data_IF_447621449345
#
_entry.id   IF_447621449345
#
_cell.length_a   1.000
_cell.length_b   1.000
_cell.length_c   1.000
_cell.angle_alpha   90.00
_cell.angle_beta   90.00
_cell.angle_gamma   90.00
#
_symmetry.space_group_name_H-M   'P 1'
#
loop_
_entity.id
_entity.type
_entity.pdbx_description
1 polymer ?
#
# COMPACT_ATOMS: atom_id res chain seq x y z
N UNK A 1 -19.25 2.03 -18.30
CA UNK A 1 -18.03 3.57 -18.91
C UNK A 1 -18.75 4.40 -19.75
N UNK A 2 -19.25 5.45 -19.69
CA UNK A 2 -20.25 6.58 -20.52
C UNK A 2 -18.82 6.67 -21.92
N UNK A 3 -19.33 7.60 -22.66
CA UNK A 3 -18.13 7.93 -23.91
C UNK A 3 -17.55 8.89 -23.91
N UNK A 4 -17.84 9.84 -22.46
CA UNK A 4 -16.63 10.98 -22.07
C UNK A 4 -15.76 10.23 -21.73
N UNK A 5 -16.20 9.36 -20.59
CA UNK A 5 -14.82 8.51 -19.77
C UNK A 5 -13.84 7.78 -20.62
N UNK A 6 -14.45 7.02 -21.47
CA UNK A 6 -13.51 6.84 -22.85
C UNK A 6 -12.38 7.99 -23.37
N UNK A 7 -13.30 8.90 -23.77
CA UNK A 7 -12.24 10.15 -24.43
C UNK A 7 -11.89 10.60 -23.73
N UNK A 8 -11.85 10.56 -22.20
CA UNK A 8 -10.90 11.39 -20.96
C UNK A 8 -9.89 10.74 -21.66
N UNK A 9 -9.96 9.20 -21.03
CA UNK A 9 -9.37 8.13 -21.03
C UNK A 9 -8.08 8.07 -22.74
N UNK A 10 -8.79 7.95 -23.23
CA UNK A 10 -8.00 8.65 -24.61
C UNK A 10 -6.93 9.31 -24.61
N UNK A 11 -6.79 10.66 -24.02
CA UNK A 11 -6.26 11.97 -24.17
C UNK A 11 -5.42 11.94 -22.64
N UNK A 12 -5.35 10.95 -22.34
CA UNK A 12 -4.04 11.05 -21.04
C UNK A 12 -2.92 10.55 -21.68
N UNK A 13 -1.70 10.94 -21.95
CA UNK A 13 -0.18 11.00 -21.84
C UNK A 13 0.14 9.30 -21.45
N UNK A 14 -0.37 9.39 -20.06
CA UNK A 14 -0.19 8.17 -19.42
C UNK A 14 -1.12 7.95 -18.47
N UNK A 15 -1.91 6.63 -17.57
CA UNK A 15 -2.31 6.92 -16.43
C UNK A 15 -2.08 5.40 -15.66
N UNK A 16 -2.47 5.24 -14.38
CA UNK A 16 -2.37 4.24 -13.57
C UNK A 16 -3.73 3.60 -13.24
N UNK A 17 -4.62 2.52 -13.82
CA UNK A 17 -5.97 2.00 -13.86
C UNK A 17 -5.68 1.16 -12.79
N UNK A 18 -7.14 1.38 -11.61
CA UNK A 18 -6.83 1.06 -10.25
C UNK A 18 -8.21 0.35 -10.57
N UNK A 19 -7.95 -1.14 -10.38
CA UNK A 19 -9.09 -2.11 -10.17
C UNK A 19 -9.88 -2.31 -9.01
N UNK A 20 -11.03 -1.52 -8.61
CA UNK A 20 -11.66 -1.69 -7.02
C UNK A 20 -12.25 -3.13 -7.04
N UNK A 21 -12.40 -3.69 -8.26
CA UNK A 21 -12.97 -5.35 -7.89
C UNK A 21 -11.91 -6.48 -7.51
N UNK A 22 -11.09 -5.80 -8.12
CA UNK A 22 -10.15 -6.82 -7.63
C UNK A 22 -9.65 -6.87 -6.51
N UNK A 23 -9.13 -5.24 -5.92
CA UNK A 23 -8.95 -5.03 -4.32
C UNK A 23 -10.23 -5.52 -3.62
N UNK A 24 -11.19 -5.38 -3.75
CA UNK A 24 -12.22 -6.20 -3.11
C UNK A 24 -12.54 -7.59 -3.06
N UNK A 25 -11.99 -8.24 -4.72
CA UNK A 25 -11.70 -9.04 -4.04
C UNK A 25 -10.47 -10.13 -3.07
N UNK A 26 -9.30 -9.30 -3.52
CA UNK A 26 -8.60 -9.55 -2.66
C UNK A 26 -8.45 -9.58 -1.03
N UNK A 27 -9.52 -8.37 -0.83
CA UNK A 27 -9.77 -7.82 0.66
C UNK A 27 -10.45 -9.61 1.35
N UNK A 28 -11.19 -9.78 0.29
CA UNK A 28 -12.41 -11.06 0.64
C UNK A 28 -11.29 -12.55 0.89
N UNK A 29 -10.50 -12.64 -0.05
CA UNK A 29 -9.30 -13.63 -0.28
C UNK A 29 -8.80 -13.24 1.17
N UNK A 30 -7.81 -12.31 1.47
CA UNK A 30 -7.39 -11.94 2.90
C UNK A 30 -8.27 -12.27 3.72
N UNK A 31 -9.05 -12.16 3.94
CA UNK A 31 -10.08 -12.46 5.02
C UNK A 31 -10.37 -13.61 5.38
N UNK A 32 -10.31 -14.25 4.16
CA UNK A 32 -10.77 -16.22 4.62
C UNK A 32 -9.13 -16.77 5.18
N UNK A 33 -8.06 -15.73 4.32
CA UNK A 33 -6.87 -16.73 5.24
C UNK A 33 -6.60 -16.22 6.76
N UNK A 34 -7.32 -14.93 7.15
CA UNK A 34 -7.04 -13.93 8.41
C UNK A 34 -7.83 -15.18 9.73
N UNK A 35 -8.16 -16.73 9.32
CA UNK A 35 -8.77 -17.53 10.53
C UNK A 35 -9.77 -16.94 11.62
N UNK A 36 -10.68 -16.10 11.06
CA UNK A 36 -11.51 -15.31 12.55
C UNK A 36 -11.15 -14.30 12.54
N UNK A 37 -9.59 -13.74 12.21
CA UNK A 37 -9.27 -12.28 12.82
C UNK A 37 -10.02 -11.21 12.09
N UNK A 38 -10.47 -10.30 12.85
CA UNK A 38 -10.86 -8.39 11.97
C UNK A 38 -9.52 -8.29 11.00
N UNK A 39 -10.05 -7.76 9.58
CA UNK A 39 -8.96 -7.25 8.92
C UNK A 39 -9.11 -5.70 8.95
N UNK A 40 -7.60 -5.05 9.08
CA UNK A 40 -7.35 -3.67 8.81
C UNK A 40 -6.59 -4.14 7.80
N UNK A 41 -7.70 -2.93 6.85
CA UNK A 41 -6.71 -2.57 5.41
C UNK A 41 -6.20 -1.51 5.73
N UNK A 42 -4.89 -1.38 5.33
CA UNK A 42 -3.86 -0.75 5.46
C UNK A 42 -3.63 0.54 3.95
N UNK A 43 -4.08 1.81 4.41
CA UNK A 43 -4.10 2.51 3.24
C UNK A 43 -3.03 3.83 3.10
N UNK A 44 -2.38 3.87 4.14
CA UNK A 44 -1.11 4.47 4.17
C UNK A 44 -0.31 4.79 2.79
N UNK A 45 -0.24 6.11 3.05
CA UNK A 45 1.05 6.37 1.34
C UNK A 45 -0.27 6.54 0.44
N UNK A 46 -1.44 6.92 0.38
CA UNK A 46 -2.37 6.84 -0.40
C UNK A 46 -2.62 5.34 -0.99
N UNK A 47 -2.64 4.74 -0.47
CA UNK A 47 -3.44 3.04 -0.01
C UNK A 47 -2.03 2.57 -1.10
N UNK A 48 -0.46 2.90 -0.84
CA UNK A 48 0.09 2.59 -1.69
C UNK A 48 0.14 2.91 -2.90
N UNK A 49 -0.10 4.15 -3.43
CA UNK A 49 -0.13 4.71 -4.23
C UNK A 49 -0.96 4.58 -5.33
N UNK A 50 -2.39 4.06 -4.71
CA UNK A 50 -3.60 3.74 -5.69
C UNK A 50 -5.06 4.63 -5.20
N UNK A 51 -4.58 5.52 -3.94
CA UNK A 51 -5.93 6.41 -3.68
C UNK A 51 -6.44 6.12 -2.32
N UNK A 52 -6.11 7.08 -1.69
CA UNK A 52 -6.88 6.35 -0.48
C UNK A 52 -8.46 6.07 -0.04
N UNK A 53 -8.77 7.16 -0.31
CA UNK A 53 -10.51 6.96 -0.44
C UNK A 53 -11.38 5.89 -0.95
N UNK A 54 -11.00 6.17 -2.26
CA UNK A 54 -11.39 4.62 -2.93
C UNK A 54 -11.14 3.91 -2.87
N UNK A 55 -9.96 3.39 -1.94
CA UNK A 55 -9.57 1.88 -1.82
C UNK A 55 -10.10 1.58 -0.56
N UNK A 56 -10.07 2.87 0.63
CA UNK A 56 -10.31 2.53 1.63
C UNK A 56 -11.78 2.26 1.66
N UNK A 57 -12.97 2.42 1.04
CA UNK A 57 -14.20 2.09 0.56
C UNK A 57 -14.61 0.75 0.09
N UNK A 58 -13.75 0.54 -1.33
CA UNK A 58 -13.47 -0.55 -1.51
C UNK A 58 -13.02 -1.77 -0.60
N UNK A 59 -12.27 -1.45 0.48
CA UNK A 59 -12.15 -2.70 1.04
C UNK A 59 -13.20 -2.28 2.42
N UNK A 60 -13.55 -1.21 2.94
CA UNK A 60 -14.54 -1.52 3.94
C UNK A 60 -15.59 -2.30 3.41
N UNK A 61 -16.09 -2.28 2.10
CA UNK A 61 -17.64 -2.93 1.13
C UNK A 61 -16.86 -4.23 1.13
N UNK A 62 -15.60 -4.81 1.21
CA UNK A 62 -15.29 -5.73 1.28
C UNK A 62 -15.16 -6.21 2.57
N UNK A 63 -15.69 -5.82 3.42
CA UNK A 63 -15.71 -5.90 5.07
C UNK A 63 -14.24 -6.09 5.71
N UNK A 64 -13.41 -5.32 5.08
CA UNK A 64 -12.26 -4.72 6.40
C UNK A 64 -13.64 -3.95 7.24
N UNK A 65 -12.83 -4.49 8.83
CA UNK A 65 -13.44 -3.62 9.79
C UNK A 65 -13.02 -2.27 10.77
N UNK A 66 -11.48 -2.55 10.10
CA UNK A 66 -10.56 -1.56 10.49
C UNK A 66 -9.73 -0.48 9.33
N UNK A 67 -9.37 0.35 9.42
CA UNK A 67 -8.59 1.17 7.93
C UNK A 67 -7.44 1.81 8.92
N UNK A 68 -6.29 1.19 8.62
CA UNK A 68 -5.02 1.38 8.82
C UNK A 68 -3.67 2.62 8.30
N UNK A 69 -3.67 3.70 8.73
CA UNK A 69 -3.32 4.46 7.76
C UNK A 69 -1.53 4.86 8.92
N UNK A 70 -0.15 5.62 8.00
CA UNK A 70 0.67 6.18 9.06
C UNK A 70 0.66 6.79 9.93
N UNK A 71 0.28 8.19 9.31
CA UNK A 71 0.40 9.75 9.86
C UNK A 71 -1.24 9.90 9.94
N UNK A 72 -1.06 10.71 10.84
CA UNK A 72 -2.66 11.77 11.57
C UNK A 72 -3.35 12.22 10.16
N UNK A 73 -2.66 13.13 9.59
CA UNK A 73 -2.91 13.46 8.10
C UNK A 73 -3.73 12.78 7.70
N UNK A 74 -3.16 11.53 7.12
CA UNK A 74 -4.06 10.70 6.80
C UNK A 74 -5.35 9.78 7.26
N UNK A 75 -5.02 9.63 8.26
CA UNK A 75 -6.26 9.10 8.90
C UNK A 75 -7.62 10.42 9.37
N UNK A 76 -7.11 11.60 10.03
CA UNK A 76 -7.91 12.65 9.53
C UNK A 76 -8.76 12.59 8.31
N UNK A 77 -8.16 12.62 6.90
CA UNK A 77 -8.37 12.81 5.70
C UNK A 77 -9.73 11.52 5.07
N UNK A 78 -9.39 10.17 5.99
CA UNK A 78 -10.18 9.26 6.11
C UNK A 78 -11.89 9.65 6.88
N UNK A 79 -11.99 10.77 7.79
CA UNK A 79 -12.51 11.43 8.58
C UNK A 79 -13.16 12.51 8.13
N UNK A 80 -12.94 12.94 7.25
CA UNK A 80 -13.28 14.25 6.51
C UNK A 80 -14.67 14.37 5.98
N UNK A 81 -15.65 14.95 6.06
CA UNK A 81 -16.70 15.12 5.35
C UNK A 81 -16.89 14.75 3.84
N UNK A 82 -17.45 14.11 3.37
CA UNK A 82 -17.54 13.60 2.71
C UNK A 82 -16.70 12.52 2.15
N UNK A 83 -15.79 12.01 2.67
CA UNK A 83 -14.99 10.90 3.05
C UNK A 83 -15.76 9.41 2.65
N UNK A 84 -16.95 9.40 2.91
CA UNK A 84 -18.04 8.34 3.17
C UNK A 84 -17.15 7.09 3.75
N UNK A 85 -16.59 7.22 4.58
CA UNK A 85 -15.85 6.18 5.65
C UNK A 85 -17.10 6.02 6.56
N UNK A 86 -17.76 4.69 6.81
CA UNK A 86 -19.06 4.44 8.10
C UNK A 86 -18.41 5.11 9.10
N UNK A 87 -19.03 5.51 10.90
CA UNK A 87 -18.71 5.62 11.75
C UNK A 87 -17.96 4.62 12.63
N UNK A 88 -18.61 3.59 11.95
CA UNK A 88 -18.44 2.40 12.75
C UNK A 88 -17.56 1.71 12.27
N UNK A 89 -16.70 1.64 10.88
CA UNK A 89 -15.21 1.39 10.56
C UNK A 89 -14.41 2.06 11.90
N UNK A 90 -13.24 1.38 12.09
CA UNK A 90 -12.29 2.00 13.05
C UNK A 90 -11.03 2.35 12.43
N UNK A 91 -10.35 3.70 12.45
CA UNK A 91 -9.60 4.04 11.94
C UNK A 91 -8.18 4.45 12.93
N UNK A 92 -7.13 3.74 12.44
CA UNK A 92 -5.89 3.43 13.36
C UNK A 92 -4.82 4.38 12.62
N UNK A 93 -4.24 5.14 13.56
CA UNK A 93 -2.88 5.64 12.86
C UNK A 93 -1.43 5.47 14.15
N UNK A 94 -0.38 5.36 13.38
CA UNK A 94 0.64 5.27 14.56
C UNK A 94 2.10 5.72 14.21
N UNK A 95 2.04 6.66 13.34
CA UNK A 95 3.42 7.52 13.56
C UNK A 95 3.49 8.58 13.55
N UNK A 96 3.36 9.23 15.22
CA UNK A 96 3.38 10.24 15.81
C UNK A 96 4.80 11.03 16.00
N UNK A 97 4.51 12.09 15.78
CA UNK A 97 5.83 13.44 16.65
C UNK A 97 5.01 14.32 17.33
N UNK A 98 6.70 14.26 18.30
CA UNK A 98 5.98 15.61 19.48
C UNK A 98 5.05 16.44 18.63
N UNK A 99 3.99 17.12 19.57
CA UNK A 99 3.20 18.55 19.43
C UNK A 99 2.18 17.91 18.06
N UNK A 100 1.95 16.90 17.57
CA UNK A 100 0.81 16.09 16.72
C UNK A 100 -0.40 16.29 17.25
N UNK A 101 -1.25 16.27 15.76
CA UNK A 101 -2.72 16.87 16.07
C UNK A 101 -3.18 15.78 17.24
N UNK A 102 -2.55 15.32 18.17
CA UNK A 102 -3.28 14.49 18.78
C UNK A 102 -4.84 14.76 19.70
N UNK A 103 -5.27 16.07 19.77
CA UNK A 103 -6.58 16.52 19.98
C UNK A 103 -7.79 16.43 19.01
N UNK A 104 -7.51 16.58 17.73
CA UNK A 104 -7.95 16.78 16.71
C UNK A 104 -8.21 15.05 16.31
N UNK A 105 -7.38 14.18 16.28
CA UNK A 105 -7.48 12.87 16.13
C UNK A 105 -8.45 12.29 17.10
N UNK A 106 -8.29 13.08 18.51
CA UNK A 106 -9.23 12.34 19.79
C UNK A 106 -10.65 12.83 19.02
N UNK A 107 -10.77 14.07 18.87
CA UNK A 107 -12.16 14.70 18.45
C UNK A 107 -13.25 13.58 17.40
N UNK A 108 -12.13 13.52 15.53
CA UNK A 108 -12.09 12.72 14.94
C UNK A 108 -12.57 10.96 15.48
N UNK A 109 -12.57 10.54 16.58
CA UNK A 109 -12.72 9.49 17.19
C UNK A 109 -11.68 8.16 16.16
N UNK A 110 -10.37 8.74 16.59
CA UNK A 110 -9.76 7.84 15.96
C UNK A 110 -8.97 6.87 16.82
N UNK A 111 -7.99 5.52 16.41
CA UNK A 111 -7.22 4.34 17.44
C UNK A 111 -6.37 5.39 16.91
N UNK A 112 -5.09 5.32 18.46
CA UNK A 112 -4.07 5.98 18.30
C UNK A 112 -2.72 5.04 19.24
N UNK A 113 -1.74 4.62 17.86
CA UNK A 113 -0.61 3.84 18.59
C UNK A 113 0.33 4.57 19.49
N UNK A 114 0.29 4.17 20.11
CA UNK A 114 1.34 4.77 21.68
C UNK A 114 2.34 3.80 21.83
N UNK A 115 3.73 4.39 21.33
CA UNK A 115 5.03 3.51 21.48
C UNK A 115 6.21 3.68 22.74
N UNK A 116 5.67 4.98 23.49
CA UNK A 116 6.33 5.17 24.52
C UNK A 116 5.81 6.18 25.15
N UNK A 117 6.37 6.30 26.27
CA UNK A 117 6.01 7.65 27.54
C UNK A 117 5.88 8.77 27.13
N UNK A 118 7.01 9.70 26.49
CA UNK A 118 6.44 10.72 25.98
C UNK A 118 5.15 10.91 25.11
N UNK A 119 4.42 9.81 24.29
CA UNK A 119 3.26 9.69 23.13
C UNK A 119 2.00 9.66 24.73
N UNK A 120 2.46 8.82 25.23
CA UNK A 120 1.50 8.70 26.36
C UNK A 120 0.85 9.52 27.19
N UNK A 121 1.96 10.60 27.64
CA UNK A 121 1.67 11.70 28.27
C UNK A 121 1.17 12.77 27.49
N UNK A 122 1.78 12.94 26.07
CA UNK A 122 0.71 13.96 24.95
C UNK A 122 -0.51 13.62 25.00
N UNK A 123 -0.94 12.25 24.63
CA UNK A 123 -2.10 11.88 24.17
C UNK A 123 -2.78 12.07 25.60
N UNK A 124 -2.53 11.81 26.93
CA UNK A 124 -2.96 11.76 27.68
C UNK A 124 -3.36 13.69 28.18
N UNK A 125 -2.76 14.45 28.28
CA UNK A 125 -2.79 15.72 27.87
C UNK A 125 -3.85 16.26 27.21
N UNK A 126 -4.38 15.79 25.72
CA UNK A 126 -5.13 16.25 24.48
C UNK A 126 -6.24 15.41 25.28
N UNK A 127 -6.41 14.52 25.22
CA UNK A 127 -7.85 13.79 25.95
C UNK A 127 -8.63 14.90 27.19
N UNK A 128 -7.62 15.04 27.70
CA UNK A 128 -7.78 15.81 29.10
C UNK A 128 -8.64 17.57 28.21
N UNK A 129 -8.28 17.92 27.57
CA UNK A 129 -8.19 18.87 26.46
C UNK A 129 -9.34 18.93 26.33
N UNK A 130 -9.73 17.49 25.32
CA UNK A 130 -10.46 17.26 24.34
C UNK A 130 -11.96 16.75 25.06
N UNK A 131 -12.24 17.04 26.64
CA UNK A 131 -12.93 16.07 27.86
C UNK A 131 -13.49 14.78 27.25
N UNK A 132 -12.80 14.56 26.61
CA UNK A 132 -13.02 12.96 25.67
C UNK A 132 -11.68 11.74 26.39
N UNK A 133 -12.38 10.57 26.47
CA UNK A 133 -11.19 9.52 26.68
C UNK A 133 -10.62 9.35 25.33
N UNK A 134 -9.44 8.84 25.20
CA UNK A 134 -8.47 8.66 23.71
C UNK A 134 -8.50 7.45 23.77
N UNK A 135 -8.89 6.47 22.58
CA UNK A 135 -8.57 5.09 22.21
C UNK A 135 -7.40 5.28 22.18
N UNK A 136 -6.39 4.23 22.68
CA UNK A 136 -5.04 3.82 21.84
C UNK A 136 -4.40 2.65 22.09
N UNK A 137 -3.30 2.11 21.50
CA UNK A 137 -3.02 0.80 21.03
C UNK A 137 -1.65 1.08 21.27
N UNK A 138 -1.54 0.30 22.92
CA UNK A 138 0.66 0.33 23.03
C UNK A 138 1.08 -0.65 22.31
N UNK A 139 2.31 -0.06 21.55
CA UNK A 139 2.90 -0.80 20.91
C UNK A 139 4.34 -1.36 21.55
N UNK A 140 4.44 -2.68 21.59
CA UNK A 140 5.69 -3.64 21.69
C UNK A 140 6.66 -3.43 20.64
N UNK A 141 7.90 -3.30 21.02
CA UNK A 141 9.13 -3.72 20.17
C UNK A 141 9.49 -4.83 20.34
N UNK A 142 8.96 -5.76 19.80
CA UNK A 142 9.86 -7.11 20.09
C UNK A 142 10.56 -7.59 18.98
N UNK A 143 11.47 -6.95 18.56
CA UNK A 143 12.87 -7.10 17.83
C UNK A 143 12.91 -6.89 16.59
N UNK A 144 11.70 -5.77 16.23
CA UNK A 144 11.96 -4.67 14.61
C UNK A 144 13.16 -3.99 14.92
N UNK A 145 13.11 -3.41 16.03
CA UNK A 145 14.08 -2.03 15.94
C UNK A 145 13.93 -0.75 15.88
N UNK A 146 12.74 -0.56 15.43
CA UNK A 146 12.13 0.35 14.38
C UNK A 146 11.18 1.01 15.28
N UNK A 147 10.02 1.10 15.61
CA UNK A 147 9.19 1.85 17.16
C UNK A 147 8.59 0.77 17.63
N UNK A 148 8.25 1.27 18.70
CA UNK A 148 7.17 0.51 19.86
C UNK A 148 7.86 0.82 21.48
N UNK A 149 7.70 0.40 22.42
CA UNK A 149 7.76 0.46 23.30
C UNK A 149 9.15 -0.69 23.96
N UNK A 150 10.81 -0.54 24.33
CA UNK A 150 11.57 -1.29 24.72
C UNK A 150 10.99 -2.39 25.66
N UNK A 151 11.68 -3.58 25.48
CA UNK A 151 11.15 -4.60 26.62
C UNK A 151 11.26 -4.33 28.25
N UNK A 152 12.47 -3.74 28.22
CA UNK A 152 12.64 -2.72 29.65
C UNK A 152 11.86 -1.35 30.36
N UNK A 153 11.32 -0.98 29.04
CA UNK A 153 10.28 0.09 29.22
C UNK A 153 8.92 -0.47 29.42
N UNK A 154 8.38 -1.53 29.24
CA UNK A 154 7.27 -1.86 28.85
C UNK A 154 6.28 -1.66 30.18
N UNK A 155 6.62 -2.04 31.17
CA UNK A 155 6.07 -2.44 32.49
C UNK A 155 5.83 -0.71 33.13
N UNK A 156 7.06 0.06 32.49
CA UNK A 156 6.21 1.25 32.92
C UNK A 156 5.47 2.26 32.06
N UNK A 157 5.16 1.74 30.85
CA UNK A 157 4.14 2.03 29.93
C UNK A 157 3.23 1.91 30.32
N UNK A 158 2.72 0.60 30.38
CA UNK A 158 1.51 -0.22 30.85
C UNK A 158 1.03 0.69 32.00
N UNK A 159 1.83 0.85 33.65
CA UNK A 159 1.36 1.42 34.82
C UNK A 159 0.70 2.86 34.38
N UNK A 160 1.58 3.44 33.24
CA UNK A 160 1.06 4.70 33.25
C UNK A 160 -0.06 4.97 32.63
N UNK A 161 -0.53 3.64 31.73
CA UNK A 161 -1.55 4.39 30.79
C UNK A 161 -2.59 3.23 32.02
N UNK A 162 -2.45 2.28 32.57
CA UNK A 162 -3.59 1.76 33.59
C UNK A 162 -4.07 2.97 34.17
N UNK A 163 -3.18 4.05 34.71
CA UNK A 163 -3.16 4.79 35.79
C UNK A 163 -3.89 6.38 34.90
N UNK A 164 -3.96 5.96 34.12
CA UNK A 164 -4.50 7.21 32.90
C UNK A 164 -5.80 6.56 32.86
N UNK A 165 -6.36 5.47 32.09
CA UNK A 165 -7.50 5.10 32.29
C UNK A 165 -8.66 4.88 33.58
N UNK A 166 -7.45 4.14 34.78
CA UNK A 166 -8.13 4.87 35.86
C UNK A 166 -9.13 6.34 35.97
N UNK A 167 -7.86 7.19 35.52
CA UNK A 167 -8.21 8.47 35.66
C UNK A 167 -9.28 8.94 34.39
N UNK A 168 -9.83 7.75 33.40
CA UNK A 168 -11.01 8.47 32.66
C UNK A 168 -10.26 8.96 31.43
N UNK A 169 -9.56 9.26 31.70
CA UNK A 169 -8.54 9.78 30.32
C UNK A 169 -8.08 8.71 28.90
N UNK A 170 -7.70 7.71 29.13
CA UNK A 170 -7.49 7.24 28.10
C UNK A 170 -8.61 5.41 27.88
N UNK A 171 -8.38 4.87 27.01
CA UNK A 171 -9.19 3.63 26.81
C UNK A 171 -7.81 2.51 26.07
N UNK A 172 -7.04 1.68 26.85
CA UNK A 172 -6.69 0.83 25.94
C UNK A 172 -7.31 -0.17 25.32
N UNK A 173 -7.13 -0.02 24.13
CA UNK A 173 -8.14 -0.84 23.47
C UNK A 173 -7.32 -1.73 22.56
N UNK A 174 -6.15 -1.73 22.16
CA UNK A 174 -5.17 -2.67 21.59
C UNK A 174 -3.61 -2.75 22.35
N UNK A 175 -3.12 -3.92 22.08
CA UNK A 175 -1.80 -4.39 22.25
C UNK A 175 -1.07 -5.05 20.57
N UNK A 176 -0.04 -4.06 20.04
CA UNK A 176 0.34 -4.94 19.04
C UNK A 176 1.98 -4.31 18.65
N UNK A 177 2.28 -5.35 18.29
CA UNK A 177 3.80 -5.03 17.31
C UNK A 177 3.50 -5.55 15.78
N UNK A 178 4.96 -5.31 15.60
CA UNK A 178 5.29 -5.79 13.83
C UNK A 178 6.43 -6.73 13.92
N UNK A 179 5.90 -7.71 12.92
CA UNK A 179 7.42 -8.46 12.73
C UNK A 179 8.39 -7.95 11.51
N UNK A 180 9.65 -8.61 11.86
CA UNK A 180 10.53 -7.98 10.90
C UNK A 180 11.11 -9.14 9.91
N UNK A 181 10.88 -10.05 9.81
CA UNK A 181 11.62 -10.96 9.02
C UNK A 181 9.99 -11.72 8.58
N UNK A 182 8.51 -11.53 8.56
CA UNK A 182 7.46 -12.47 8.35
C UNK A 182 7.28 -12.63 6.71
N UNK A 183 8.16 -12.35 6.02
CA UNK A 183 8.75 -12.35 4.53
C UNK A 183 9.59 -13.04 4.13
N UNK A 184 10.29 -13.38 5.13
CA UNK A 184 11.54 -14.71 4.71
C UNK A 184 10.58 -15.92 5.96
N UNK A 185 10.73 -16.99 5.19
CA UNK A 185 9.46 -18.27 5.71
C UNK A 185 10.84 -18.99 6.44
N UNK A 186 10.87 -19.19 7.94
CA UNK A 186 11.26 -19.85 8.97
C UNK A 186 12.64 -19.40 9.47
N UNK A 187 12.55 -17.57 8.95
CA UNK A 187 13.66 -17.00 9.94
C UNK A 187 13.14 -17.09 11.54
N UNK A 188 14.35 -17.08 12.54
CA UNK A 188 14.31 -17.48 13.20
C UNK A 188 14.06 -15.94 14.53
N UNK A 189 14.12 -15.07 13.90
CA UNK A 189 13.45 -13.76 15.07
C UNK A 189 11.97 -13.72 14.76
N UNK A 190 11.58 -14.89 13.50
CA UNK A 190 9.84 -14.93 13.78
C UNK A 190 9.23 -15.34 15.28
N UNK A 191 9.44 -16.20 15.64
CA UNK A 191 9.15 -17.18 17.10
C UNK A 191 9.66 -16.19 18.03
N UNK A 192 10.93 -16.46 17.74
CA UNK A 192 11.63 -15.11 19.08
C UNK A 192 10.47 -13.85 19.37
N UNK A 193 10.11 -13.10 18.03
CA UNK A 193 9.07 -12.12 18.36
C UNK A 193 7.95 -12.36 18.43
N UNK A 194 7.50 -13.52 17.98
CA UNK A 194 5.74 -14.26 18.61
C UNK A 194 6.17 -14.04 20.20
N UNK A 195 6.89 -14.70 20.72
CA UNK A 195 7.21 -15.62 22.08
C UNK A 195 7.24 -14.27 23.26
N UNK A 196 7.97 -13.28 22.18
CA UNK A 196 7.93 -11.77 23.07
C UNK A 196 6.69 -11.16 22.96
N UNK A 197 6.15 -10.96 22.41
CA UNK A 197 4.93 -10.46 22.23
C UNK A 197 3.61 -11.23 23.36
N UNK A 198 3.63 -12.04 23.12
CA UNK A 198 2.65 -12.99 23.80
C UNK A 198 3.07 -12.72 25.30
N UNK A 199 4.37 -13.07 26.20
CA UNK A 199 4.85 -12.57 27.59
C UNK A 199 4.69 -11.21 27.56
N UNK A 200 4.32 -9.70 26.58
CA UNK A 200 5.00 -8.49 27.10
C UNK A 200 2.55 -8.74 27.10
N UNK A 201 1.99 -9.33 26.40
CA UNK A 201 0.39 -8.81 26.00
C UNK A 201 0.34 -9.74 27.50
N UNK A 202 0.79 -11.34 27.99
CA UNK A 202 0.33 -11.42 29.06
C UNK A 202 1.08 -10.72 30.26
N UNK A 203 1.68 -9.81 30.31
CA UNK A 203 1.95 -8.79 31.45
C UNK A 203 0.97 -7.74 31.81
N UNK A 204 0.40 -7.14 30.71
CA UNK A 204 -0.06 -6.34 30.47
C UNK A 204 -1.35 -6.72 30.89
N UNK A 205 -2.20 -7.88 30.91
CA UNK A 205 -3.09 -8.35 30.96
C UNK A 205 -3.08 -8.64 32.44
N UNK A 206 -2.30 -9.42 32.83
CA UNK A 206 -1.74 -9.19 34.76
C UNK A 206 -1.59 -8.09 35.54
N UNK A 207 -1.25 -6.95 34.51
CA UNK A 207 -1.86 -5.53 35.03
C UNK A 207 -2.94 -4.96 35.05
N UNK A 208 -3.78 -5.87 34.18
CA UNK A 208 -5.17 -5.48 34.46
C UNK A 208 -5.91 -4.23 33.26
N UNK A 209 -4.94 -4.78 31.95
CA UNK A 209 -4.99 -4.19 30.98
C UNK A 209 -6.25 -5.17 30.11
N UNK A 210 -7.75 -4.97 30.05
CA UNK A 210 -8.52 -5.65 29.12
C UNK A 210 -8.47 -4.59 27.39
N UNK A 211 -7.43 -5.30 26.39
CA UNK A 211 -7.75 -4.85 25.46
C UNK A 211 -7.97 -5.74 24.44
N UNK A 212 -9.38 -4.79 23.62
CA UNK A 212 -10.46 -5.63 22.42
C UNK A 212 -9.91 -6.56 21.80
N UNK A 213 -8.47 -6.11 20.63
CA UNK A 213 -7.66 -6.78 19.78
C UNK A 213 -5.85 -6.63 20.45
N UNK A 214 -5.34 -7.45 19.77
CA UNK A 214 -4.03 -7.85 19.78
C UNK A 214 -3.94 -8.11 18.15
N UNK A 215 -2.39 -7.64 18.21
CA UNK A 215 -2.21 -7.73 16.34
C UNK A 215 -0.98 -7.70 16.65
N UNK A 216 -0.12 -8.47 15.69
CA UNK A 216 1.27 -8.77 15.01
C UNK A 216 1.01 -8.80 13.66
N UNK A 217 0.01 -10.02 12.74
CA UNK A 217 0.54 -10.10 11.70
C UNK A 217 0.45 -8.55 10.67
N UNK A 218 1.43 -8.92 9.63
CA UNK A 218 1.56 -7.67 8.81
C UNK A 218 1.49 -8.81 7.33
N UNK A 219 1.11 -8.25 6.27
CA UNK A 219 1.02 -9.01 5.01
C UNK A 219 1.24 -10.29 4.81
N UNK A 220 2.68 -10.65 4.75
CA UNK A 220 3.60 -12.06 5.15
C UNK A 220 3.12 -12.86 6.18
N UNK A 221 2.86 -12.06 7.07
CA UNK A 221 2.23 -13.23 8.24
C UNK A 221 0.60 -13.49 7.92
N UNK A 222 0.02 -12.58 7.68
CA UNK A 222 -1.45 -13.43 7.03
C UNK A 222 -1.40 -14.40 6.79
N UNK A 223 -0.77 -14.83 4.91
CA UNK A 223 -0.68 -15.52 4.39
C UNK A 223 0.08 -17.14 4.53
N UNK A 224 1.19 -16.41 5.79
CA UNK A 224 2.27 -17.66 5.79
C UNK A 224 1.91 -18.07 7.38
N UNK A 225 2.08 -17.28 8.41
CA UNK A 225 1.80 -17.35 9.83
C UNK A 225 0.32 -17.55 10.92
N UNK A 226 -0.03 -17.67 10.86
CA UNK A 226 -1.82 -18.35 11.17
C UNK A 226 -1.62 -18.37 13.07
N UNK A 227 -0.99 -18.59 13.18
CA UNK A 227 0.07 -18.26 14.82
C UNK A 227 -0.14 -17.08 14.96
N UNK A 228 0.32 -16.61 14.01
CA UNK A 228 0.54 -14.68 14.30
C UNK A 228 -0.63 -13.87 14.20
N UNK A 229 -1.68 -14.32 13.84
CA UNK A 229 -3.54 -13.48 13.61
C UNK A 229 -3.81 -12.74 14.89
N UNK A 230 -3.42 -13.27 15.84
CA UNK A 230 -4.47 -12.73 16.82
C UNK A 230 -6.14 -12.36 17.13
N UNK A 231 -6.31 -11.06 17.23
CA UNK A 231 -7.61 -10.59 16.59
C UNK A 231 -7.87 -10.03 16.00
N UNK A 232 -6.32 -9.23 15.02
CA UNK A 232 -6.40 -8.88 14.17
C UNK A 232 -5.70 -8.52 13.55
N UNK A 233 -5.88 -8.88 12.20
CA UNK A 233 -4.38 -8.92 11.12
C UNK A 233 -4.48 -7.61 10.04
N UNK A 234 -3.10 -7.00 10.14
CA UNK A 234 -3.38 -5.67 9.18
C UNK A 234 -2.40 -6.03 7.70
N UNK A 235 -3.42 -6.34 7.00
CA UNK A 235 -2.85 -6.05 4.92
C UNK A 235 -2.42 -4.88 4.77
N UNK A 236 -1.61 -4.69 3.86
CA UNK A 236 -1.04 -3.97 3.15
C UNK A 236 -0.87 -4.10 1.97
N UNK A 237 0.51 -4.25 1.50
CA UNK A 237 0.54 -4.46 0.10
C UNK A 237 -0.02 -5.78 -0.50
N UNK A 238 -0.42 -7.33 0.07
CA UNK A 238 -1.05 -8.16 -0.18
C UNK A 238 -2.45 -7.46 -1.02
N UNK A 239 -3.44 -6.39 -0.18
CA UNK A 239 -4.39 -6.23 -0.44
C UNK A 239 -4.80 -5.59 -2.10
N UNK A 240 -3.47 -5.12 -2.44
CA UNK A 240 -3.25 -4.29 -3.51
C UNK A 240 -2.23 -5.39 -4.96
N UNK A 241 -2.32 -6.51 -4.45
CA UNK A 241 -2.20 -7.91 -5.08
C UNK A 241 -0.80 -7.76 -5.47
N UNK A 242 0.24 -7.62 -4.89
CA UNK A 242 1.63 -7.46 -4.68
C UNK A 242 2.28 -8.34 -3.72
N UNK A 243 2.90 -9.34 -4.58
CA UNK A 243 3.83 -9.80 -3.81
C UNK A 243 4.54 -9.66 -2.24
N UNK A 244 3.96 -10.04 -1.46
CA UNK A 244 5.30 -9.42 -0.26
C UNK A 244 7.06 -9.57 -0.56
N UNK A 245 7.05 -11.00 -0.99
CA UNK A 245 8.09 -11.33 -1.00
C UNK A 245 7.99 -12.74 -1.98
N UNK A 246 9.21 -12.69 -2.95
CA UNK A 246 9.27 -13.90 -3.87
C UNK A 246 9.21 -15.26 -3.04
N UNK A 247 10.12 -15.45 -1.86
CA UNK A 247 10.07 -16.56 -1.26
C UNK A 247 8.90 -17.30 -0.63
N UNK A 248 7.53 -16.05 -0.31
CA UNK A 248 6.38 -16.94 -0.01
C UNK A 248 5.92 -17.01 -1.05
N UNK A 249 5.71 -16.78 -2.63
CA UNK A 249 5.06 -17.44 -3.74
C UNK A 249 4.66 -15.82 -4.80
N UNK A 250 4.02 -16.04 -5.55
CA UNK A 250 3.22 -15.30 -6.33
C UNK A 250 1.93 -14.81 -5.65
N UNK A 251 1.35 -13.60 -5.99
CA UNK A 251 -0.13 -13.48 -5.86
C UNK A 251 -1.39 -14.07 -6.06
N UNK A 252 -1.03 -14.51 -7.15
CA UNK A 252 -1.80 -15.35 -7.78
C UNK A 252 -1.82 -16.85 -6.86
N UNK A 253 -0.96 -17.97 -6.23
CA UNK A 253 -0.86 -18.68 -4.99
C UNK A 253 -2.12 -18.11 -4.01
N UNK A 254 -2.07 -17.09 -3.74
CA UNK A 254 -3.19 -16.81 -2.53
C UNK A 254 -4.25 -16.21 -2.95
N UNK A 255 -4.93 -16.40 -4.35
CA UNK A 255 -5.85 -15.90 -5.00
C UNK A 255 -6.05 -14.09 -4.55
N UNK A 256 -4.65 -13.76 -4.98
CA UNK A 256 -4.88 -12.28 -5.13
C UNK A 256 -4.64 -11.62 -6.63
N UNK A 257 -4.86 -10.76 -7.17
CA UNK A 257 -4.95 -10.26 -8.45
C UNK A 257 -4.27 -8.49 -7.84
N UNK A 258 -3.00 -8.73 -8.80
CA UNK A 258 -2.38 -7.24 -9.21
C UNK A 258 -3.75 -6.17 -9.29
N UNK A 259 -3.81 -5.13 -8.52
CA UNK A 259 -4.84 -3.73 -8.66
C UNK A 259 -4.47 -3.11 -9.53
N UNK A 260 -3.23 -2.48 -9.53
CA UNK A 260 -2.70 -1.20 -10.73
C UNK A 260 -2.34 -1.63 -11.68
N UNK A 261 -2.55 -1.16 -12.88
CA UNK A 261 -2.34 -1.56 -13.87
C UNK A 261 -1.54 0.45 -14.61
N UNK A 262 -0.38 0.23 -15.14
CA UNK A 262 0.33 1.51 -15.39
C UNK A 262 0.58 1.57 -17.12
N UNK A 263 -0.33 2.51 -17.71
CA UNK A 263 0.18 2.20 -19.06
C UNK A 263 0.47 4.35 -19.53
N UNK A 264 0.85 3.87 -20.75
CA UNK A 264 1.14 5.40 -21.40
C UNK A 264 1.25 5.01 -22.74
N UNK A 265 0.98 6.61 -23.58
CA UNK A 265 0.31 6.07 -25.63
C UNK A 265 1.82 6.37 -25.80
N UNK A 266 2.45 5.65 -26.77
CA UNK A 266 3.80 6.59 -27.25
C UNK A 266 3.89 7.72 -27.74
N UNK A 267 4.39 8.68 -27.40
CA UNK A 267 4.72 10.30 -27.97
C UNK A 267 5.17 10.12 -29.47
N UNK A 268 6.17 9.24 -30.01
CA UNK A 268 6.97 9.36 -31.14
C UNK A 268 7.05 8.14 -31.62
N UNK A 269 7.29 7.57 -32.20
CA UNK A 269 7.46 6.74 -33.23
C UNK A 269 8.19 6.85 -34.22
N UNK A 270 9.37 6.21 -34.26
CA UNK A 270 10.57 6.76 -35.53
C UNK A 270 11.38 5.84 -35.77
N UNK A 271 12.08 5.71 -37.19
CA UNK A 271 13.07 4.82 -37.74
C UNK A 271 14.59 5.82 -36.96
N UNK A 272 15.40 4.76 -37.08
CA UNK A 272 16.53 5.19 -37.17
C UNK A 272 17.92 4.07 -37.94
N UNK A 273 18.83 4.11 -38.26
CA UNK A 273 19.85 3.19 -38.41
C UNK A 273 20.29 2.43 -38.02
N UNK A 274 21.10 1.60 -38.17
CA UNK A 274 22.32 1.09 -36.71
C UNK A 274 23.29 1.57 -36.76
N UNK A 275 23.91 2.04 -35.38
CA UNK A 275 25.02 2.58 -34.92
C UNK A 275 24.14 3.76 -33.84
N UNK A 276 23.24 3.92 -33.99
CA UNK A 276 22.52 4.59 -33.19
C UNK A 276 22.35 5.13 -32.28
N UNK A 277 22.94 5.94 -31.06
CA UNK A 277 22.84 5.80 -29.79
C UNK A 277 21.55 7.06 -29.44
N UNK A 278 21.15 6.12 -28.24
CA UNK A 278 20.12 5.92 -27.39
C UNK A 278 20.26 7.14 -26.13
N UNK A 279 19.26 7.71 -26.05
CA UNK A 279 19.69 8.79 -24.58
C UNK A 279 21.14 9.03 -24.09
N UNK A 280 20.60 9.42 -23.10
CA UNK A 280 21.51 10.19 -22.18
C UNK A 280 23.16 8.85 -21.88
N UNK A 281 24.51 9.35 -22.98
CA UNK A 281 25.71 8.56 -22.32
C UNK A 281 25.04 7.69 -23.64
N UNK A 282 24.51 7.42 -24.33
CA UNK A 282 24.31 6.32 -25.58
C UNK A 282 24.83 4.97 -25.25
N UNK A 283 24.57 4.26 -24.22
CA UNK A 283 24.36 3.31 -23.21
C UNK A 283 23.48 2.42 -23.93
N UNK A 284 22.56 2.65 -24.45
CA UNK A 284 22.04 1.33 -25.67
C UNK A 284 22.88 2.11 -27.05
N UNK A 285 23.08 1.20 -28.33
CA UNK A 285 23.47 2.15 -29.06
C UNK A 285 22.63 0.17 -30.58
N UNK A 286 21.74 1.08 -31.14
CA UNK A 286 20.92 0.48 -32.01
C UNK A 286 21.86 -0.38 -33.15
N UNK A 287 21.46 -2.38 -32.90
CA UNK A 287 22.54 -3.02 -33.61
C UNK A 287 22.16 -3.40 -35.07
N UNK A 288 21.07 -2.41 -35.48
CA UNK A 288 20.48 -2.56 -36.67
C UNK A 288 19.60 -1.24 -37.10
N UNK A 289 19.24 -1.18 -37.91
CA UNK A 289 17.67 -0.38 -38.52
C UNK A 289 16.68 -1.40 -37.84
N UNK A 290 15.96 -0.18 -37.03
CA UNK A 290 14.77 -0.48 -36.72
C UNK A 290 13.95 0.90 -36.36
N UNK A 291 12.94 0.34 -35.54
CA UNK A 291 11.96 1.77 -34.92
C UNK A 291 11.98 1.86 -33.38
N UNK A 292 12.40 2.92 -33.10
CA UNK A 292 12.41 3.11 -31.79
C UNK A 292 10.98 4.19 -31.03
N UNK A 293 10.43 3.78 -30.30
CA UNK A 293 9.29 4.55 -29.77
C UNK A 293 9.63 4.82 -28.18
N UNK A 294 8.69 6.40 -28.28
CA UNK A 294 8.78 7.17 -26.90
C UNK A 294 7.78 7.09 -26.12
N UNK A 295 8.05 6.39 -24.96
CA UNK A 295 7.52 6.43 -23.82
C UNK A 295 7.41 7.69 -22.88
N UNK A 296 6.08 8.34 -22.64
CA UNK A 296 6.39 9.98 -21.58
C UNK A 296 6.02 9.69 -20.55
N UNK A 297 6.79 9.02 -19.79
CA UNK A 297 7.28 8.33 -18.59
C UNK A 297 8.56 8.44 -17.79
N UNK A 298 9.13 8.92 -16.88
CA UNK A 298 10.36 9.10 -16.49
C UNK A 298 10.30 8.75 -15.45
N UNK A 299 11.74 9.20 -14.50
CA UNK A 299 11.44 9.12 -12.89
C UNK A 299 11.06 10.34 -11.92
N UNK A 300 10.50 11.30 -12.74
CA UNK A 300 9.77 12.29 -11.97
C UNK A 300 7.96 11.75 -11.95
N UNK A 301 7.84 11.15 -12.94
CA UNK A 301 6.34 9.95 -12.70
C UNK A 301 6.47 8.94 -11.70
N UNK A 302 7.44 8.59 -11.19
CA UNK A 302 8.29 7.72 -9.92
C UNK A 302 8.85 6.10 -11.00
N UNK A 303 9.15 6.32 -12.38
CA UNK A 303 9.53 5.20 -12.91
C UNK A 303 11.21 5.22 -12.32
N UNK A 304 11.45 3.96 -12.26
CA UNK A 304 12.92 3.88 -11.30
C UNK A 304 14.17 4.04 -12.41
N UNK A 305 14.88 5.01 -12.60
CA UNK A 305 15.95 5.45 -13.30
C UNK A 305 17.47 4.35 -13.00
N UNK A 306 16.92 3.28 -12.22
CA UNK A 306 17.99 1.98 -11.96
C UNK A 306 17.11 0.99 -13.06
N UNK A 307 16.07 0.90 -13.58
CA UNK A 307 15.43 0.42 -14.73
C UNK A 307 16.07 0.75 -15.53
N UNK A 308 16.80 1.40 -16.08
CA UNK A 308 17.66 1.73 -17.32
C UNK A 308 18.16 0.48 -17.82
N UNK A 309 17.75 0.22 -19.40
CA UNK A 309 18.16 -0.80 -20.21
C UNK A 309 17.32 -1.88 -19.67
N UNK A 310 16.66 -2.16 -18.55
CA UNK A 310 16.08 -3.15 -17.94
C UNK A 310 15.29 -3.45 -17.68
N UNK A 311 14.17 -2.24 -17.89
CA UNK A 311 12.60 -2.26 -16.94
C UNK A 311 11.97 -2.91 -18.32
N UNK A 312 10.86 -3.70 -18.37
CA UNK A 312 9.90 -4.24 -19.25
C UNK A 312 8.75 -3.91 -19.71
N UNK A 313 8.57 -3.52 -20.72
CA UNK A 313 7.35 -2.97 -21.53
C UNK A 313 6.65 -3.50 -22.47
N UNK A 314 5.18 -3.76 -22.31
CA UNK A 314 4.60 -4.19 -23.88
C UNK A 314 3.77 -3.34 -24.55
N UNK A 315 4.43 -3.77 -25.48
CA UNK A 315 4.09 -2.60 -26.92
C UNK A 315 2.97 -3.60 -27.87
N UNK A 316 1.76 -3.47 -28.47
CA UNK A 316 1.75 -4.19 -29.68
C UNK A 316 1.71 -5.72 -28.93
N UNK A 317 1.15 -6.32 -27.61
CA UNK A 317 1.19 -7.53 -27.32
C UNK A 317 2.95 -8.42 -27.14
N UNK A 318 3.83 -7.34 -27.93
CA UNK A 318 5.33 -7.88 -27.59
C UNK A 318 6.07 -7.16 -26.34
N UNK A 319 6.93 -8.11 -25.76
CA UNK A 319 7.53 -7.27 -24.20
C UNK A 319 8.67 -6.87 -24.88
N UNK A 320 9.24 -5.91 -24.48
CA UNK A 320 10.40 -4.82 -24.97
C UNK A 320 10.89 -4.35 -23.97
N UNK A 321 12.44 -3.77 -23.55
CA UNK A 321 13.47 -3.37 -22.84
C UNK A 321 13.32 -2.06 -23.23
N UNK A 322 13.56 -1.35 -21.88
CA UNK A 322 13.64 0.16 -21.73
C UNK A 322 15.37 -0.07 -22.58
N UNK A 323 15.17 0.90 -23.60
CA UNK A 323 16.54 0.86 -24.45
C UNK A 323 17.47 2.01 -24.15
N UNK A 324 18.26 2.00 -23.10
CA UNK A 324 19.27 3.57 -22.54
C UNK A 324 18.79 3.65 -21.33
N UNK A 325 19.26 4.97 -21.29
CA UNK A 325 18.89 5.39 -19.86
C UNK A 325 17.37 6.21 -20.00
N UNK A 326 16.90 6.08 -18.72
CA UNK A 326 15.43 6.71 -18.60
C UNK A 326 15.78 8.17 -18.34
N UNK A 327 14.90 8.94 -18.75
CA UNK A 327 15.30 10.33 -18.43
C UNK A 327 14.12 10.87 -17.66
N UNK A 328 14.01 12.16 -17.21
CA UNK A 328 13.28 12.81 -16.08
C UNK A 328 11.65 12.20 -16.53
N UNK A 329 11.22 12.95 -17.88
CA UNK A 329 9.66 12.77 -18.37
C UNK A 329 9.80 11.71 -19.46
N UNK A 330 10.90 10.66 -19.49
CA UNK A 330 10.45 9.99 -20.74
C UNK A 330 11.70 8.96 -20.66
N UNK A 331 11.41 7.61 -21.65
CA UNK A 331 11.97 6.82 -22.05
C UNK A 331 11.41 6.08 -23.54
N UNK A 332 12.86 5.51 -23.65
CA UNK A 332 12.53 4.73 -25.01
C UNK A 332 12.49 3.35 -25.02
N UNK A 333 11.93 2.77 -26.06
CA UNK A 333 11.58 1.21 -26.23
C UNK A 333 12.00 0.77 -27.51
N UNK A 334 12.89 -0.40 -28.02
CA UNK A 334 13.58 -0.54 -29.07
C UNK A 334 12.31 -1.64 -29.99
N UNK A 335 11.68 -0.82 -31.04
CA UNK A 335 10.52 -1.99 -31.07
C UNK A 335 11.47 -2.67 -32.55
N UNK A 336 12.40 -2.60 -32.98
CA UNK A 336 12.82 -3.67 -34.00
C UNK A 336 12.26 -3.25 -35.62
N UNK A 337 11.66 -4.63 -36.12
CA UNK A 337 11.19 -3.71 -37.49
C UNK A 337 9.22 -3.45 -37.21
N UNK A 338 8.93 -3.35 -36.06
CA UNK A 338 7.65 -3.41 -35.95
C UNK A 338 7.10 -1.45 -35.92
N UNK A 339 5.91 -0.96 -36.20
CA UNK A 339 5.71 0.04 -36.77
C UNK A 339 4.11 0.74 -36.23
N UNK A 340 4.67 0.56 -34.90
CA UNK A 340 3.00 0.62 -34.14
C UNK A 340 2.84 2.71 -34.46
N UNK A 341 1.37 2.90 -34.92
CA UNK A 341 0.81 4.41 -34.35
C UNK A 341 1.62 5.09 -33.32
N UNK A 342 1.64 6.42 -33.49
CA UNK A 342 2.25 7.26 -32.16
C UNK A 342 0.42 7.37 -31.18
N UNK A 343 0.47 7.05 -30.50
CA UNK A 343 -1.05 6.85 -29.60
C UNK A 343 -0.76 5.25 -29.19
N UNK A 344 -0.11 4.34 -29.88
CA UNK A 344 -0.19 3.25 -29.15
C UNK A 344 0.05 3.16 -27.64
N UNK A 345 -0.75 1.69 -27.07
CA UNK A 345 -0.47 1.71 -25.87
C UNK A 345 0.84 0.88 -25.43
N UNK A 346 1.18 1.16 -24.67
CA UNK A 346 2.87 0.99 -23.34
C UNK A 346 2.13 0.25 -22.28
N UNK A 347 2.42 -1.13 -22.22
CA UNK A 347 1.52 -1.19 -20.79
C UNK A 347 3.20 -1.52 -20.08
N UNK A 348 3.26 -0.72 -18.78
CA UNK A 348 4.44 -1.07 -17.74
C UNK A 348 4.67 -1.82 -17.03
N UNK A 349 3.47 -1.63 -16.63
CA UNK A 349 3.13 -3.61 -15.84
C UNK A 349 1.61 -3.17 -15.49
N UNK A 350 0.98 -4.77 -15.02
CA UNK A 350 -0.29 -4.97 -14.83
C UNK A 350 -0.38 -6.39 -14.49
N UNK A 351 -1.46 -6.65 -14.35
CA UNK A 351 -1.82 -8.03 -13.54
C UNK A 351 -1.30 -9.17 -14.46
N UNK A 352 -0.67 -9.23 -15.89
CA UNK A 352 -0.10 -10.05 -16.57
C UNK A 352 -1.08 -11.01 -17.39
N UNK A 353 -2.65 -10.62 -16.87
CA UNK A 353 -3.14 -11.07 -18.21
C UNK A 353 -2.85 -11.19 -19.72
N UNK A 354 -2.48 -10.05 -20.35
CA UNK A 354 -2.31 -9.58 -21.65
C UNK A 354 -0.77 -9.94 -22.01
N UNK A 355 0.09 -10.89 -21.25
CA UNK A 355 1.51 -11.02 -21.13
C UNK A 355 2.46 -10.01 -21.10
N UNK A 356 1.80 -8.96 -20.01
CA UNK A 356 2.38 -7.51 -19.53
C UNK A 356 3.61 -7.80 -18.11
N UNK A 357 4.43 -6.87 -18.22
CA UNK A 357 5.03 -7.10 -16.90
C UNK A 357 4.58 -7.23 -15.83
N UNK A 358 4.62 -7.70 -14.86
CA UNK A 358 4.48 -7.42 -13.66
C UNK A 358 5.04 -6.22 -12.83
N UNK A 359 4.52 -5.70 -11.30
CA UNK A 359 5.61 -4.90 -10.72
C UNK A 359 6.08 -5.63 -10.12
N UNK A 360 6.56 -7.08 -9.84
CA UNK A 360 7.51 -7.55 -9.32
C UNK A 360 8.51 -7.44 -10.29
N UNK A 361 8.37 -8.28 -11.69
CA UNK A 361 9.14 -7.64 -12.88
C UNK A 361 10.04 -6.77 -12.57
N UNK A 362 9.59 -5.00 -12.60
CA UNK A 362 9.80 -4.06 -12.37
C UNK A 362 10.38 -3.52 -11.19
N UNK A 363 10.12 -4.55 -9.93
CA UNK A 363 11.34 -4.24 -8.70
C UNK A 363 12.12 -5.42 -9.02
N UNK A 364 12.38 -6.21 -9.54
CA UNK A 364 13.63 -6.67 -10.09
C UNK A 364 14.68 -6.17 -11.37
N UNK A 365 14.34 -5.58 -12.34
CA UNK A 365 14.53 -4.66 -13.13
C UNK A 365 15.18 -3.24 -12.38
N UNK A 366 14.67 -2.91 -11.60
CA UNK A 366 15.04 -1.80 -10.24
C UNK A 366 15.86 -1.87 -9.38
N UNK A 367 16.23 -3.40 -9.10
CA UNK A 367 17.44 -4.14 -8.03
C UNK A 367 16.03 -3.68 -6.71
N UNK A 368 14.68 -3.72 -6.32
CA UNK A 368 13.85 -3.22 -5.29
C UNK A 368 13.16 -3.90 -5.06
N UNK A 369 11.89 -3.66 -4.58
CA UNK A 369 10.70 -4.11 -3.83
C UNK A 369 9.50 -3.80 -4.83
N UNK A 370 8.44 -4.44 -4.70
CA UNK A 370 7.26 -3.79 -5.59
C UNK A 370 6.75 -3.17 -4.45
N UNK A 371 6.51 -2.95 -3.16
CA UNK A 371 6.00 -1.80 -2.69
C UNK A 371 6.67 -0.82 -3.09
N UNK A 372 8.28 -0.41 -3.42
CA UNK A 372 8.36 0.71 -4.03
C UNK A 372 7.84 0.96 -5.01
N UNK A 373 7.97 -0.15 -6.12
CA UNK A 373 7.12 0.47 -7.22
C UNK A 373 6.16 0.91 -7.66
N UNK A 374 5.06 0.60 -7.08
CA UNK A 374 3.33 1.38 -6.81
C UNK A 374 3.58 2.70 -5.98
N UNK A 375 4.53 2.44 -4.76
CA UNK A 375 4.05 4.13 -4.22
C UNK A 375 4.78 4.73 -4.60
N UNK A 376 6.07 4.69 -5.58
CA UNK A 376 6.05 5.76 -6.13
C UNK A 376 5.78 6.57 -7.44
N UNK A 377 4.64 5.93 -8.02
CA UNK A 377 4.18 6.82 -8.98
C UNK A 377 3.40 8.00 -8.37
N UNK A 378 3.55 9.21 -8.92
CA UNK A 378 3.64 10.12 -8.78
C UNK A 378 2.02 10.74 -9.28
N UNK A 379 1.96 11.74 -8.43
CA UNK A 379 0.70 12.64 -8.59
C UNK A 379 0.41 12.98 -10.39
N UNK A 380 1.77 13.47 -11.31
CA UNK A 380 1.38 13.54 -12.61
C UNK A 380 1.16 12.15 -13.36
N UNK A 381 0.83 11.35 -12.89
CA UNK A 381 -0.01 10.32 -13.08
C UNK A 381 -1.32 10.05 -13.12
N UNK A 382 -2.59 10.34 -13.58
CA UNK A 382 -3.35 10.15 -12.86
C UNK A 382 -4.14 8.63 -12.65
N UNK A 383 -4.45 8.72 -11.42
CA UNK A 383 -5.71 7.49 -11.09
C UNK A 383 -7.21 7.56 -11.88
N UNK A 384 -6.66 6.13 -12.33
CA UNK A 384 -8.66 5.97 -13.22
C UNK A 384 -8.72 4.59 -12.31
N UNK A 385 -9.97 5.26 -11.24
CA UNK A 385 -10.62 3.88 -10.84
C UNK A 385 -11.48 3.50 -11.83
N UNK A 386 -11.84 1.93 -11.70
CA UNK A 386 -12.72 0.88 -12.49
C UNK A 386 -13.48 0.38 -11.83
N UNK A 387 -14.55 -0.12 -12.12
CA UNK A 387 -15.08 -1.67 -11.36
C UNK A 387 -15.64 -0.96 -10.14
N UNK A 388 -16.22 0.50 -9.89
CA UNK A 388 -16.60 0.80 -8.90
C UNK A 388 -17.61 0.75 -8.57
N UNK A 389 -18.37 0.15 -7.84
CA UNK A 389 -19.63 -0.14 -7.45
C UNK A 389 -20.71 0.70 -7.64
N UNK A 390 -20.57 1.85 -7.44
CA UNK A 390 -20.92 3.31 -7.72
C UNK A 390 -21.60 3.21 -9.19
N UNK A 391 -20.47 2.83 -9.92
CA UNK A 391 -20.49 2.66 -11.93
C UNK A 391 -21.72 1.85 -11.66
N UNK A 392 -22.00 0.52 -11.57
CA UNK A 392 -23.13 -0.30 -11.57
C UNK A 392 -24.77 0.44 -11.37
N UNK A 393 -24.71 1.59 -10.59
CA UNK A 393 -25.83 2.45 -10.24
C UNK A 393 -26.22 3.33 -11.27
N UNK A 394 -25.39 3.77 -11.80
CA UNK A 394 -25.93 4.83 -13.12
C UNK A 394 -26.19 4.38 -14.00
N UNK A 395 -26.22 2.98 -14.41
CA UNK A 395 -26.60 2.43 -15.38
C UNK A 395 -28.24 2.04 -15.33
N UNK A 396 -28.48 1.85 -14.43
CA UNK A 396 -29.84 1.38 -13.88
C UNK A 396 -30.56 2.78 -13.60
N UNK A 397 -30.34 3.81 -13.16
CA UNK A 397 -31.23 4.83 -13.38
C UNK A 397 -30.79 5.86 -14.82
N UNK A 398 -30.12 5.26 -16.21
CA UNK A 398 -30.31 5.88 -17.04
C UNK A 398 -31.37 5.17 -18.03
N UNK A 399 -32.01 4.09 -17.21
CA UNK A 399 -33.27 3.15 -17.82
C UNK A 399 -34.52 3.32 -17.23
N UNK A 400 -34.59 4.15 -16.10
CA UNK A 400 -35.85 4.36 -15.96
C UNK A 400 -36.82 5.95 -16.19
#
# INVERSE_FOLDING_TARGET
MNENDAVRKATLRARAEIDLGALRANVRSLRAHASGAALMAVVKADAYGHGALACARAAVEAGAAWLGTATPQEALALRAPGAGIPADVRVMCWLWTPGGPWREAIEADLDLGVGGMWALEEVTAAARAAGRPARVHLKADTGLGRGGCAPADWAGLVAAARAAEAGGLLRVVGLWSHLACADEPGHPSIEAQLTRFREMVAYAERQGVDPEVRHIANSPAVLTLPESHFDLVRTGVAMYGVSPSPAIGAPADFGLRQVMTLTASLALVKHVPGGHGVSYGHHYVTPGTTTLGLVPLGYADGIPRHASSAGPVLVEGKLRTVSGRIAMDQFVVDLGGDEPPPGAEAVLFGPGDRGEPTVEDWAQAAGTIGYEIVTRIGSRVPRVHVNDANDANDVNDARA
#
